data_IF_027562640094
#
_entry.id   IF_027562640094
#
_cell.length_a   1.000
_cell.length_b   1.000
_cell.length_c   1.000
_cell.angle_alpha   90.00
_cell.angle_beta   90.00
_cell.angle_gamma   90.00
#
_symmetry.space_group_name_H-M   'P 1'
#
loop_
_entity.id
_entity.type
_entity.pdbx_description
1 polymer ?
#
# COMPACT_ATOMS: atom_id res chain seq x y z
N UNK A 1 12.48 -17.11 -8.97
CA UNK A 1 12.42 -16.10 -7.90
C UNK A 1 12.71 -15.05 -8.48
N UNK A 2 11.98 -13.69 -7.97
CA UNK A 2 11.58 -12.40 -8.88
C UNK A 2 11.88 -11.81 -7.52
N UNK A 3 12.60 -10.56 -8.01
CA UNK A 3 12.73 -8.97 -7.39
C UNK A 3 11.75 -8.35 -7.94
N UNK A 4 11.01 -8.23 -6.88
CA UNK A 4 9.78 -7.04 -6.61
C UNK A 4 10.17 -5.78 -6.27
N UNK A 5 9.63 -4.53 -6.84
CA UNK A 5 9.75 -3.11 -6.79
C UNK A 5 8.59 -2.98 -6.58
N UNK A 6 7.96 -2.61 -5.34
CA UNK A 6 6.38 -2.25 -5.26
C UNK A 6 7.13 -0.43 -5.28
N UNK A 7 6.18 0.37 -5.76
CA UNK A 7 5.66 1.77 -5.75
C UNK A 7 4.58 2.06 -5.74
N UNK A 8 4.23 3.71 -5.33
CA UNK A 8 2.84 4.00 -5.62
C UNK A 8 2.85 5.83 -5.92
N UNK A 9 2.69 6.41 -6.86
CA UNK A 9 2.88 7.13 -7.62
C UNK A 9 4.40 7.77 -7.78
N UNK A 10 5.17 7.07 -8.71
CA UNK A 10 6.49 6.68 -8.57
C UNK A 10 7.31 6.89 -6.96
N UNK A 11 6.74 6.91 -6.28
CA UNK A 11 7.39 6.95 -4.93
C UNK A 11 7.56 5.16 -4.37
N UNK A 12 8.94 3.99 -4.50
CA UNK A 12 9.42 3.34 -3.84
C UNK A 12 8.96 3.11 -2.67
N UNK A 13 7.70 2.20 -2.46
CA UNK A 13 7.39 1.66 -1.27
C UNK A 13 8.21 0.23 -0.71
N UNK A 14 8.57 -0.79 -0.82
CA UNK A 14 8.93 -2.02 -0.45
C UNK A 14 9.91 -2.54 -1.52
N UNK A 15 10.91 -3.35 -1.88
CA UNK A 15 11.81 -4.40 -2.86
C UNK A 15 11.27 -5.30 -2.01
N UNK A 16 11.25 -6.42 -2.77
CA UNK A 16 11.53 -7.49 -2.36
C UNK A 16 11.37 -9.03 -3.10
N UNK A 17 12.47 -10.17 -2.35
CA UNK A 17 12.79 -11.54 -3.56
C UNK A 17 11.49 -12.20 -3.28
N UNK A 18 10.83 -12.38 -4.00
CA UNK A 18 9.66 -13.01 -3.88
C UNK A 18 9.57 -14.41 -5.20
N UNK A 19 9.13 -15.86 -4.64
CA UNK A 19 8.95 -16.88 -5.01
C UNK A 19 7.99 -16.44 -6.70
N UNK A 20 6.82 -15.80 -6.34
CA UNK A 20 6.20 -15.41 -7.62
C UNK A 20 5.40 -13.71 -7.26
N UNK A 21 5.64 -13.18 -8.45
CA UNK A 21 5.04 -12.22 -8.82
C UNK A 21 3.43 -11.80 -8.32
N UNK A 22 3.22 -10.81 -8.08
CA UNK A 22 1.35 -10.33 -7.42
C UNK A 22 0.90 -10.23 -8.79
N UNK A 23 -0.41 -10.78 -8.66
CA UNK A 23 -1.04 -10.41 -10.39
C UNK A 23 -1.82 -9.03 -9.73
N UNK A 24 -2.34 -8.86 -11.25
CA UNK A 24 -3.19 -7.17 -11.29
C UNK A 24 -4.48 -7.52 -9.89
N UNK A 25 -5.01 -6.27 -9.70
CA UNK A 25 -5.71 -6.75 -8.72
C UNK A 25 -5.78 -7.45 -7.25
N UNK A 26 -4.82 -8.01 -7.13
CA UNK A 26 -4.41 -8.94 -5.95
C UNK A 26 -4.37 -7.65 -4.53
N UNK A 27 -4.74 -7.98 -3.48
CA UNK A 27 -4.85 -7.47 -2.65
C UNK A 27 -3.62 -8.45 -1.56
N UNK A 28 -2.72 -7.16 -0.85
CA UNK A 28 -1.80 -7.45 -0.20
C UNK A 28 -1.70 -6.33 0.72
N UNK A 29 -0.53 -6.72 1.29
CA UNK A 29 0.04 -5.80 2.65
C UNK A 29 1.62 -5.40 2.37
N UNK A 30 1.49 -3.90 2.42
CA UNK A 30 2.79 -3.16 2.29
C UNK A 30 3.57 -2.67 3.30
N UNK A 31 4.23 -3.18 3.88
CA UNK A 31 4.57 -1.84 5.20
C UNK A 31 3.09 -2.22 6.32
N UNK A 32 2.90 -3.14 6.57
CA UNK A 32 1.23 -2.96 7.66
C UNK A 32 0.57 -2.11 6.54
N UNK A 33 0.49 -1.68 5.93
CA UNK A 33 -0.81 -1.44 5.03
C UNK A 33 -1.36 -2.19 4.08
N UNK A 34 -3.00 -2.14 3.87
CA UNK A 34 -3.53 -2.74 3.04
C UNK A 34 -3.07 -2.01 1.50
N UNK A 35 -2.95 -2.79 0.14
CA UNK A 35 -2.84 -2.02 -0.71
C UNK A 35 -3.23 -3.29 -1.74
N UNK A 36 -3.69 -2.67 -3.24
CA UNK A 36 -4.37 -3.13 -3.80
C UNK A 36 -3.43 -3.50 -5.43
N UNK A 37 -3.13 -3.78 -5.81
CA UNK A 37 -2.13 -4.08 -7.24
C UNK A 37 -2.63 -3.20 -8.08
N UNK A 38 -2.47 -2.10 -9.14
CA UNK A 38 -2.77 -1.47 -10.13
C UNK A 38 -1.96 -2.00 -11.14
N UNK A 39 -0.62 -2.35 -11.04
CA UNK A 39 -0.33 -2.42 -12.76
C UNK A 39 1.04 -3.41 -12.35
N UNK A 40 1.26 -4.09 -13.25
CA UNK A 40 3.14 -5.06 -13.17
C UNK A 40 3.68 -4.82 -14.23
N UNK A 41 4.66 -4.66 -14.52
CA UNK A 41 5.70 -4.20 -15.53
C UNK A 41 7.21 -5.48 -15.23
N UNK A 42 7.50 -6.02 -16.05
CA UNK A 42 8.96 -6.51 -16.49
C UNK A 42 9.30 -5.48 -17.12
N UNK A 43 10.82 -5.33 -15.96
CA UNK A 43 11.71 -4.79 -16.31
C UNK A 43 13.02 -5.91 -16.94
N UNK A 44 12.95 -6.63 -16.03
CA UNK A 44 14.31 -7.75 -17.05
C UNK A 44 13.57 -8.91 -16.47
N UNK A 45 14.05 -10.75 -16.83
CA UNK A 45 13.36 -11.61 -16.59
C UNK A 45 13.34 -11.86 -15.93
N UNK A 46 13.93 -11.32 -14.40
CA UNK A 46 13.57 -11.47 -12.83
C UNK A 46 13.40 -10.44 -11.58
N UNK A 47 13.35 -9.59 -12.51
CA UNK A 47 12.87 -7.93 -11.86
C UNK A 47 11.60 -7.20 -11.99
N UNK A 48 10.93 -7.22 -11.87
CA UNK A 48 9.34 -6.67 -12.26
C UNK A 48 8.70 -5.77 -10.75
N UNK A 49 8.18 -4.27 -11.59
CA UNK A 49 7.77 -2.97 -11.43
C UNK A 49 6.67 -3.40 -10.83
N UNK A 50 6.34 -3.09 -9.55
CA UNK A 50 4.22 -3.12 -9.46
C UNK A 50 4.03 -1.98 -8.88
N UNK A 51 3.13 -1.82 -9.27
CA UNK A 51 2.50 -0.13 -8.88
C UNK A 51 1.36 -0.51 -7.79
N UNK A 52 0.93 0.00 -6.59
CA UNK A 52 0.20 -0.39 -5.53
C UNK A 52 -0.60 0.83 -5.33
N UNK A 53 -1.79 0.86 -5.27
CA UNK A 53 -2.74 1.82 -4.40
C UNK A 53 -2.67 1.36 -2.72
N UNK A 54 -2.34 1.94 -2.14
CA UNK A 54 -2.80 2.09 -0.35
C UNK A 54 -3.65 2.60 -0.12
N UNK A 55 -4.17 1.89 0.81
CA UNK A 55 -5.72 2.26 1.50
C UNK A 55 -4.84 3.57 2.86
N UNK A 56 -6.04 4.78 2.32
CA UNK A 56 -5.90 6.16 3.23
C UNK A 56 -5.84 5.71 4.49
N UNK A 57 -4.29 6.38 4.98
CA UNK A 57 -4.02 5.81 6.72
C UNK A 57 -5.26 6.70 7.06
N UNK A 58 -6.07 6.23 7.65
CA UNK A 58 -7.20 6.71 9.04
C UNK A 58 -6.19 7.90 9.91
N UNK A 59 -6.14 8.69 9.74
CA UNK A 59 -5.89 9.95 10.81
C UNK A 59 -6.75 9.61 11.57
N UNK A 60 -6.19 9.12 13.26
CA UNK A 60 -6.86 9.31 14.21
C UNK A 60 -7.80 10.27 14.41
N UNK A 61 -9.29 10.39 13.86
CA UNK A 61 -9.93 11.80 14.42
C UNK A 61 -9.92 11.95 15.73
N UNK A 62 -9.31 12.77 16.34
CA UNK A 62 -9.66 13.14 17.89
C UNK A 62 -11.22 13.44 17.94
N UNK A 63 -11.85 12.67 18.60
CA UNK A 63 -13.13 12.57 18.77
C UNK A 63 -13.03 13.93 19.58
N UNK A 64 -13.83 14.92 18.94
CA UNK A 64 -14.66 16.17 19.24
C UNK A 64 -15.41 15.47 20.22
N UNK A 65 -15.15 15.20 21.69
CA UNK A 65 -16.31 15.18 22.66
C UNK A 65 -17.18 16.90 22.60
N UNK A 66 -18.19 17.31 21.51
CA UNK A 66 -18.36 18.35 22.02
C UNK A 66 -19.40 17.93 23.48
N UNK A 67 -18.88 17.57 24.52
CA UNK A 67 -19.32 17.33 25.51
C UNK A 67 -19.95 18.32 26.32
N UNK A 68 -21.01 19.33 25.68
CA UNK A 68 -21.70 20.83 26.10
C UNK A 68 -22.36 19.80 27.45
N UNK A 69 -21.61 20.88 28.61
CA UNK A 69 -22.53 20.72 29.78
C UNK A 69 -22.26 22.40 30.85
N UNK A 70 -22.82 22.79 29.87
CA UNK A 70 -23.56 24.24 30.24
C UNK A 70 -24.38 23.86 31.41
N UNK A 71 -24.51 23.66 32.64
CA UNK A 71 -25.95 23.98 33.29
C UNK A 71 -24.98 24.43 34.92
N UNK A 72 -25.56 25.67 35.00
CA UNK A 72 -26.20 26.52 36.09
C UNK A 72 -24.84 26.75 37.04
#
# INVERSE_FOLDING_TARGET
MFVVHFFENRIALLNQFRQQVPAVGEDLKIKGRKAKVASVTAVDEKTYHVQVTLEAKQKPTVAADPGKKKKR
#
